data_IF_018723242764
#
_entry.id   IF_018723242764
#
_cell.length_a   1.000
_cell.length_b   1.000
_cell.length_c   1.000
_cell.angle_alpha   90.00
_cell.angle_beta   90.00
_cell.angle_gamma   90.00
#
_symmetry.space_group_name_H-M   'P 1'
#
loop_
_entity.id
_entity.type
_entity.pdbx_description
1 polymer ?
#
# COMPACT_ATOMS: atom_id res chain seq x y z
N UNK A 1 1.39 -19.18 -24.71
CA UNK A 1 2.48 -18.57 -23.76
C UNK A 1 2.51 -17.52 -25.33
N UNK A 2 2.60 -15.94 -25.18
CA UNK A 2 2.91 -15.22 -25.74
C UNK A 2 4.47 -14.68 -25.57
N UNK A 3 4.90 -14.79 -25.05
CA UNK A 3 5.72 -13.94 -24.25
C UNK A 3 7.26 -14.65 -24.92
N UNK A 4 7.20 -15.40 -25.78
CA UNK A 4 8.52 -16.22 -26.10
C UNK A 4 8.63 -15.61 -27.31
N UNK A 5 7.24 -15.15 -28.28
CA UNK A 5 8.05 -14.93 -29.64
C UNK A 5 7.97 -12.85 -29.34
N UNK A 6 7.98 -12.27 -28.71
CA UNK A 6 7.52 -10.71 -28.41
C UNK A 6 9.37 -10.57 -28.77
N UNK A 7 9.65 -9.55 -29.32
CA UNK A 7 10.84 -8.64 -29.67
C UNK A 7 11.47 -8.13 -28.71
N UNK A 8 12.24 -7.78 -28.30
CA UNK A 8 12.97 -6.68 -27.17
C UNK A 8 12.43 -5.33 -26.98
N UNK A 9 11.93 -4.87 -26.56
CA UNK A 9 10.43 -4.00 -26.34
C UNK A 9 10.37 -3.12 -25.23
N UNK A 10 10.26 -2.08 -24.73
CA UNK A 10 10.10 -1.26 -23.65
C UNK A 10 8.69 -2.09 -23.16
N UNK A 11 8.56 -2.73 -22.34
CA UNK A 11 6.95 -3.48 -21.63
C UNK A 11 6.87 -2.96 -20.18
N UNK A 12 5.06 -3.08 -20.29
CA UNK A 12 4.95 -3.28 -19.13
C UNK A 12 4.52 -4.63 -18.33
N UNK A 13 4.99 -4.89 -17.52
CA UNK A 13 4.72 -6.29 -16.77
C UNK A 13 3.48 -6.11 -16.09
N UNK A 14 3.02 -6.98 -15.94
CA UNK A 14 1.27 -7.25 -14.41
C UNK A 14 1.02 -8.52 -14.48
N UNK A 15 1.29 -8.98 -13.47
CA UNK A 15 0.89 -10.34 -12.49
C UNK A 15 -0.44 -10.25 -12.00
N UNK A 16 -1.26 -10.53 -12.38
CA UNK A 16 -2.40 -10.67 -11.08
C UNK A 16 -2.43 -12.13 -10.61
N UNK A 17 -1.76 -13.06 -10.78
CA UNK A 17 -1.87 -14.38 -10.47
C UNK A 17 -1.38 -14.90 -9.32
N UNK A 18 -0.92 -15.85 -8.51
CA UNK A 18 0.01 -16.70 -7.96
C UNK A 18 1.17 -16.59 -8.11
N UNK A 19 1.79 -15.79 -6.66
CA UNK A 19 3.40 -16.08 -6.68
C UNK A 19 4.06 -17.19 -7.27
N UNK A 20 3.31 -18.36 -7.34
CA UNK A 20 4.00 -19.96 -7.89
C UNK A 20 4.43 -19.63 -9.54
N UNK A 21 2.98 -18.74 -10.15
CA UNK A 21 3.14 -18.61 -11.07
C UNK A 21 3.89 -17.61 -12.06
N UNK A 22 5.03 -17.34 -11.37
CA UNK A 22 6.15 -16.76 -11.83
C UNK A 22 7.40 -17.51 -12.09
N UNK A 23 7.39 -18.47 -11.73
CA UNK A 23 8.38 -19.17 -11.95
C UNK A 23 8.84 -19.33 -12.92
N UNK A 24 7.33 -19.75 -13.75
CA UNK A 24 7.23 -20.07 -15.56
C UNK A 24 7.27 -19.35 -16.22
N UNK A 25 7.58 -17.39 -15.85
CA UNK A 25 7.86 -16.74 -16.35
C UNK A 25 9.41 -16.06 -16.56
N UNK A 26 10.36 -17.10 -15.76
CA UNK A 26 11.43 -16.53 -15.51
C UNK A 26 12.36 -16.43 -16.74
N UNK A 27 12.17 -17.48 -17.69
CA UNK A 27 13.18 -17.61 -19.09
C UNK A 27 12.68 -16.47 -19.70
N UNK A 28 11.28 -16.18 -19.70
CA UNK A 28 11.08 -15.02 -21.13
C UNK A 28 11.21 -13.48 -20.59
N UNK A 29 11.61 -13.56 -19.67
CA UNK A 29 11.50 -11.92 -19.54
C UNK A 29 12.64 -11.27 -19.48
N UNK A 30 14.07 -11.94 -19.48
CA UNK A 30 15.10 -11.71 -19.87
C UNK A 30 15.69 -10.71 -20.77
N UNK A 31 14.88 -10.51 -22.16
CA UNK A 31 15.00 -9.86 -23.41
C UNK A 31 14.73 -9.29 -23.21
N UNK A 32 13.74 -8.42 -22.04
CA UNK A 32 12.42 -7.35 -22.13
C UNK A 32 13.16 -6.07 -21.10
N UNK A 33 13.00 -4.68 -21.57
CA UNK A 33 13.20 -3.41 -20.50
C UNK A 33 11.56 -3.20 -19.90
N UNK A 34 11.65 -2.87 -18.78
CA UNK A 34 10.21 -2.92 -18.07
C UNK A 34 10.45 -1.64 -17.43
N UNK A 35 9.29 -0.81 -18.22
CA UNK A 35 8.95 0.47 -17.95
C UNK A 35 8.09 0.65 -16.83
N UNK A 36 7.31 -0.11 -16.58
CA UNK A 36 6.16 -0.47 -15.48
C UNK A 36 6.11 -1.94 -14.78
N UNK A 37 6.52 -2.50 -13.35
CA UNK A 37 6.24 -3.70 -12.97
C UNK A 37 5.77 -3.82 -11.74
N UNK A 38 4.18 -4.42 -12.08
CA UNK A 38 3.38 -4.53 -11.15
C UNK A 38 3.07 -6.17 -11.12
N UNK A 39 3.06 -6.09 -9.63
CA UNK A 39 2.73 -7.75 -9.11
C UNK A 39 1.57 -7.47 -8.28
N UNK A 40 0.58 -7.15 -8.88
CA UNK A 40 -0.87 -7.02 -8.30
C UNK A 40 -1.32 -7.77 -6.43
N UNK A 41 -0.91 -9.20 -7.11
CA UNK A 41 -1.27 -10.12 -5.64
C UNK A 41 -0.10 -9.96 -4.75
N UNK A 42 0.46 -9.63 -4.94
CA UNK A 42 1.87 -9.68 -3.96
C UNK A 42 1.73 -8.72 -2.91
N UNK A 43 1.57 -7.31 -3.35
CA UNK A 43 1.50 -6.18 -2.52
C UNK A 43 -0.05 -5.91 -1.98
N UNK A 44 -1.62 -6.36 -2.48
CA UNK A 44 -2.76 -6.67 -1.99
C UNK A 44 -2.93 -7.83 -1.17
N UNK A 45 -2.05 -8.82 -0.36
CA UNK A 45 -2.15 -10.23 0.07
C UNK A 45 -0.80 -10.46 0.81
N UNK A 46 -0.19 -9.06 1.13
CA UNK A 46 1.66 -9.43 1.85
C UNK A 46 1.41 -10.38 3.00
N UNK A 47 2.61 -11.38 2.65
CA UNK A 47 3.21 -12.36 3.82
C UNK A 47 4.66 -12.43 3.30
N UNK A 48 5.61 -12.96 5.27
CA UNK A 48 5.95 -12.59 5.21
C UNK A 48 7.70 -13.67 3.83
N UNK A 49 6.51 -14.70 3.74
CA UNK A 49 7.63 -14.85 2.63
C UNK A 49 7.41 -15.15 0.83
N UNK A 50 7.24 -14.06 0.48
CA UNK A 50 7.07 -13.93 -1.20
C UNK A 50 7.96 -13.05 -1.59
N UNK A 51 8.83 -12.33 -0.35
CA UNK A 51 9.32 -11.26 -1.07
C UNK A 51 10.75 -12.24 -1.89
N UNK A 52 11.38 -13.49 -1.63
CA UNK A 52 12.29 -13.65 -2.32
C UNK A 52 11.75 -13.99 -3.64
N UNK A 53 10.76 -14.47 -4.18
CA UNK A 53 10.15 -14.64 -5.19
C UNK A 53 10.84 -13.30 -5.95
N UNK A 54 9.84 -12.51 -5.42
CA UNK A 54 9.90 -10.91 -5.71
C UNK A 54 11.45 -10.34 -6.71
N UNK A 55 12.69 -10.80 -5.12
CA UNK A 55 13.69 -10.70 -5.92
C UNK A 55 14.13 -11.51 -7.04
N UNK A 56 14.26 -12.60 -6.74
CA UNK A 56 14.51 -13.22 -7.98
C UNK A 56 13.78 -13.10 -9.43
N UNK A 57 12.76 -12.35 -9.47
CA UNK A 57 12.43 -12.20 -10.82
C UNK A 57 12.92 -10.78 -10.64
N UNK A 58 13.47 -9.94 -10.31
CA UNK A 58 13.57 -8.55 -10.46
C UNK A 58 15.61 -8.67 -10.52
N UNK A 59 16.07 -9.66 -10.20
CA UNK A 59 17.29 -10.05 -10.77
C UNK A 59 16.90 -10.73 -12.15
N UNK A 60 16.25 -11.16 -12.64
CA UNK A 60 16.12 -12.05 -14.36
C UNK A 60 15.47 -10.44 -15.19
N UNK A 61 14.99 -9.50 -14.70
CA UNK A 61 14.33 -8.66 -15.72
C UNK A 61 15.36 -7.28 -15.59
N UNK A 62 15.29 -7.09 -16.40
CA UNK A 62 15.70 -5.42 -16.72
C UNK A 62 14.64 -4.58 -16.80
N UNK A 63 15.19 -3.45 -15.25
CA UNK A 63 14.19 -2.73 -15.44
C UNK A 63 14.87 -1.53 -16.02
N UNK A 64 13.93 -0.53 -16.21
CA UNK A 64 14.36 0.85 -17.24
C UNK A 64 14.86 1.76 -16.17
N UNK A 65 15.79 2.99 -16.43
CA UNK A 65 15.84 3.80 -15.22
C UNK A 65 15.30 4.61 -15.29
N UNK A 66 13.87 4.91 -16.15
CA UNK A 66 12.82 5.30 -16.44
C UNK A 66 11.28 4.24 -15.88
N UNK A 67 11.72 4.02 -14.83
CA UNK A 67 10.54 2.91 -14.32
C UNK A 67 9.60 3.71 -13.99
N UNK A 68 8.58 4.38 -14.32
CA UNK A 68 7.47 5.35 -13.66
C UNK A 68 6.56 4.35 -12.41
N UNK A 69 6.69 3.32 -12.58
CA UNK A 69 5.89 2.72 -11.55
C UNK A 69 6.31 1.14 -10.97
N UNK A 70 6.14 0.80 -9.99
CA UNK A 70 6.33 -0.50 -8.98
C UNK A 70 5.58 -0.92 -7.81
N UNK A 71 4.42 -2.42 -8.46
CA UNK A 71 4.27 -2.86 -7.41
C UNK A 71 4.62 -4.55 -7.00
N UNK A 72 4.96 -4.21 -5.26
CA UNK A 72 5.14 -5.76 -5.07
C UNK A 72 4.86 -5.54 -3.44
N UNK A 73 6.11 -5.87 -2.99
CA UNK A 73 7.02 -6.35 -1.34
C UNK A 73 7.98 -5.65 -1.42
N UNK A 74 8.99 -4.86 -0.20
CA UNK A 74 10.09 -4.71 -0.14
C UNK A 74 11.10 -5.97 0.39
N UNK A 75 12.39 -5.34 -0.11
CA UNK A 75 13.34 -6.09 0.59
C UNK A 75 14.74 -5.34 0.38
N UNK A 76 15.79 -5.98 0.60
CA UNK A 76 17.38 -4.90 0.54
C UNK A 76 17.75 -4.78 -0.74
N UNK A 77 17.13 -6.05 -1.46
CA UNK A 77 17.45 -6.10 -2.86
C UNK A 77 16.80 -4.85 -3.75
N UNK A 78 15.46 -4.93 -3.33
CA UNK A 78 14.60 -4.61 -3.97
C UNK A 78 14.41 -3.21 -3.97
N UNK A 79 14.85 -2.89 -2.61
CA UNK A 79 15.13 -1.15 -1.98
C UNK A 79 16.42 -0.86 -3.13
N UNK A 80 17.47 -1.45 -2.85
CA UNK A 80 18.49 -1.19 -3.55
C UNK A 80 18.16 -0.58 -5.35
N UNK A 81 17.98 -1.64 -5.81
CA UNK A 81 17.21 -1.44 -7.31
C UNK A 81 16.41 -0.02 -7.34
N UNK A 82 15.19 0.17 -6.63
CA UNK A 82 14.17 1.76 -6.40
C UNK A 82 15.15 2.45 -6.33
N UNK A 83 16.14 2.59 -5.39
CA UNK A 83 16.81 4.01 -5.28
C UNK A 83 17.97 4.25 -6.36
N UNK A 84 17.78 3.65 -7.55
CA UNK A 84 18.72 3.58 -8.48
C UNK A 84 17.39 4.47 -9.97
N UNK A 85 16.60 4.69 -9.63
CA UNK A 85 15.53 5.17 -10.37
C UNK A 85 15.49 6.53 -10.20
N UNK A 86 15.00 7.09 -11.41
CA UNK A 86 15.14 8.27 -11.17
C UNK A 86 13.38 9.22 -11.64
N UNK A 87 12.58 8.21 -12.10
CA UNK A 87 11.12 8.51 -12.95
C UNK A 87 9.77 8.12 -12.36
N UNK A 88 11.07 7.32 -10.87
CA UNK A 88 9.53 6.61 -9.94
C UNK A 88 8.60 7.92 -9.77
N UNK A 89 7.18 7.25 -10.18
CA UNK A 89 6.10 7.75 -9.95
C UNK A 89 5.06 7.19 -9.10
N UNK A 90 4.77 5.73 -9.27
CA UNK A 90 3.90 4.92 -8.77
C UNK A 90 4.56 3.97 -7.44
N UNK A 91 3.94 4.08 -6.46
CA UNK A 91 4.37 2.51 -5.33
C UNK A 91 3.55 2.14 -5.47
N UNK A 92 3.15 0.91 -5.11
CA UNK A 92 2.02 0.02 -4.43
C UNK A 92 2.91 -0.94 -3.84
N UNK A 93 2.39 -0.73 -2.61
CA UNK A 93 3.29 -1.75 -1.79
C UNK A 93 2.80 -2.65 -0.64
N UNK A 94 3.22 -3.98 -0.73
CA UNK A 94 2.50 -4.90 0.45
C UNK A 94 3.48 -5.05 1.77
N UNK A 95 3.26 -4.64 3.06
CA UNK A 95 4.22 -4.85 4.03
C UNK A 95 3.53 -5.35 5.42
N UNK A 96 4.14 -6.75 5.69
CA UNK A 96 3.84 -7.93 6.41
C UNK A 96 5.05 -8.05 7.45
N UNK A 97 5.60 -7.42 7.56
CA UNK A 97 6.76 -7.47 8.63
C UNK A 97 7.57 -6.23 8.92
N UNK A 98 8.08 -6.08 10.10
CA UNK A 98 8.90 -4.86 10.66
C UNK A 98 10.30 -4.62 9.71
N UNK A 99 10.41 -5.43 9.13
CA UNK A 99 11.93 -5.35 8.57
C UNK A 99 11.36 -4.71 7.15
N UNK A 100 10.25 -4.71 6.06
CA UNK A 100 9.38 -4.64 5.48
C UNK A 100 9.21 -2.85 6.00
N UNK A 101 8.78 -2.60 6.84
CA UNK A 101 8.40 -1.14 7.67
C UNK A 101 9.69 -0.42 7.41
N UNK A 102 10.40 -0.80 7.74
CA UNK A 102 11.85 -0.13 8.00
C UNK A 102 12.50 0.49 6.66
N UNK A 103 12.51 -0.68 5.47
CA UNK A 103 12.31 -0.50 4.19
C UNK A 103 11.80 0.48 3.93
N UNK A 104 10.39 0.51 4.03
CA UNK A 104 9.65 1.21 3.48
C UNK A 104 10.26 2.98 3.91
N UNK A 105 10.46 3.17 5.15
CA UNK A 105 10.61 4.44 5.40
C UNK A 105 11.99 4.77 4.73
N UNK A 106 13.12 3.75 4.80
CA UNK A 106 14.47 4.29 3.98
C UNK A 106 14.03 4.49 2.70
N UNK A 107 13.02 4.21 1.89
CA UNK A 107 12.53 3.72 0.54
C UNK A 107 12.00 5.85 0.42
N UNK A 108 11.30 6.05 1.16
CA UNK A 108 10.53 7.55 1.03
C UNK A 108 11.47 8.38 1.15
N UNK A 109 12.28 8.43 2.50
CA UNK A 109 13.07 9.42 2.73
C UNK A 109 14.61 9.53 1.79
N UNK A 110 14.63 8.20 0.96
CA UNK A 110 15.52 8.46 -0.48
C UNK A 110 15.53 9.89 -1.60
N UNK A 111 16.17 10.12 -2.30
CA UNK A 111 16.54 11.38 -2.92
C UNK A 111 15.68 10.79 -4.17
N UNK A 112 15.08 8.87 -4.16
CA UNK A 112 14.72 8.74 -5.12
C UNK A 112 13.32 8.69 -5.50
N UNK A 113 12.36 9.11 -4.13
CA UNK A 113 11.08 9.18 -4.18
C UNK A 113 10.66 11.02 -4.47
N UNK A 114 11.66 11.78 -4.47
CA UNK A 114 11.30 13.23 -4.66
C UNK A 114 10.51 13.21 -5.73
N UNK A 115 10.54 12.43 -6.77
CA UNK A 115 8.82 12.50 -8.10
C UNK A 115 8.10 11.65 -7.99
N UNK A 116 7.87 11.21 -6.74
CA UNK A 116 6.81 10.14 -6.32
C UNK A 116 5.08 11.13 -6.33
N UNK A 117 4.33 10.39 -6.87
CA UNK A 117 3.22 11.14 -7.30
C UNK A 117 2.01 10.42 -6.53
N UNK A 118 2.40 9.00 -6.14
CA UNK A 118 1.69 8.40 -5.52
C UNK A 118 2.25 7.21 -4.40
N UNK A 119 1.78 7.16 -3.41
CA UNK A 119 2.12 6.08 -2.53
C UNK A 119 0.92 5.18 -1.99
N UNK A 120 0.74 3.54 -2.65
CA UNK A 120 -0.07 2.96 -1.59
C UNK A 120 0.19 2.18 -0.78
N UNK A 121 0.13 1.86 0.55
CA UNK A 121 0.71 0.85 1.85
C UNK A 121 -0.14 -0.13 1.61
N UNK A 122 -0.43 -1.23 1.29
CA UNK A 122 -1.03 -2.53 2.19
C UNK A 122 -0.24 -2.84 3.32
N UNK A 123 -0.96 -2.35 4.39
CA UNK A 123 -0.32 -3.27 6.52
C UNK A 123 -1.22 -4.75 6.55
N UNK A 124 -0.34 -5.53 7.08
CA UNK A 124 -0.82 -6.78 7.99
C UNK A 124 -0.65 -6.27 9.57
N UNK A 125 -1.96 -6.83 10.39
CA UNK A 125 -1.45 -6.62 11.71
C UNK A 125 -0.22 -7.32 12.30
N UNK A 126 0.42 -7.66 11.66
CA UNK A 126 1.54 -8.60 11.84
C UNK A 126 2.81 -7.09 12.65
N UNK A 127 2.73 -6.30 11.54
CA UNK A 127 3.13 -4.88 11.74
C UNK A 127 3.26 -4.36 13.31
N UNK A 128 4.29 -4.31 13.88
CA UNK A 128 4.37 -3.56 15.02
C UNK A 128 4.31 -2.11 14.37
N UNK A 129 3.08 -0.83 15.18
CA UNK A 129 3.31 0.17 15.02
C UNK A 129 4.45 1.34 14.73
N UNK A 130 5.32 0.43 15.85
CA UNK A 130 6.70 0.92 16.30
C UNK A 130 7.82 0.57 15.18
N UNK A 131 7.63 -0.26 14.51
CA UNK A 131 8.31 0.07 12.81
C UNK A 131 8.22 0.95 12.16
N UNK A 132 7.41 1.53 12.15
CA UNK A 132 6.96 2.76 11.34
C UNK A 132 7.33 3.93 12.56
N UNK A 133 8.41 4.69 12.47
CA UNK A 133 9.46 5.24 13.71
C UNK A 133 9.01 7.06 13.06
N UNK A 134 8.61 7.50 11.86
CA UNK A 134 8.75 8.66 11.39
C UNK A 134 7.33 8.64 10.50
N UNK A 135 6.80 9.72 10.48
CA UNK A 135 5.73 10.05 10.06
C UNK A 135 6.58 10.04 8.74
N UNK A 136 5.13 10.26 7.83
CA UNK A 136 5.69 10.30 6.42
C UNK A 136 6.31 11.90 6.16
N UNK A 137 7.56 12.15 5.77
CA UNK A 137 8.33 13.25 4.90
C UNK A 137 7.10 14.00 4.66
N UNK A 138 7.05 15.85 4.68
CA UNK A 138 5.66 15.98 3.50
C UNK A 138 5.91 16.01 2.35
N UNK A 139 4.75 15.12 1.90
CA UNK A 139 4.29 14.61 0.85
C UNK A 139 3.89 15.56 -0.35
N UNK A 140 4.03 16.11 -1.43
CA UNK A 140 3.23 16.56 -2.27
C UNK A 140 2.22 15.97 -2.94
N UNK A 141 2.86 14.36 -2.46
CA UNK A 141 1.99 13.58 -3.31
C UNK A 141 1.23 12.44 -2.74
N UNK A 142 0.08 12.29 -3.36
CA UNK A 142 -1.30 11.15 -3.21
C UNK A 142 -0.39 9.82 -1.75
N UNK A 143 -0.78 9.67 -0.71
CA UNK A 143 -0.65 8.37 0.19
C UNK A 143 -2.06 8.13 0.47
N UNK A 144 -2.23 6.27 0.15
CA UNK A 144 -3.43 5.64 0.66
C UNK A 144 -3.03 4.58 1.30
N UNK A 145 -3.18 4.62 2.72
CA UNK A 145 -2.88 3.43 3.77
C UNK A 145 -3.92 2.95 3.79
N UNK A 146 -3.51 1.27 3.45
CA UNK A 146 -4.53 0.35 3.67
C UNK A 146 -4.63 -0.87 4.58
N UNK A 147 -5.08 -0.80 6.04
CA UNK A 147 -4.90 -1.45 6.63
C UNK A 147 -5.70 -2.90 7.10
N UNK A 148 -5.46 -4.52 6.97
CA UNK A 148 -6.01 -5.27 6.66
C UNK A 148 -6.50 -5.59 7.91
N UNK A 149 -7.92 -6.34 7.69
CA UNK A 149 -8.06 -7.14 8.90
C UNK A 149 -8.54 -6.65 10.21
N UNK A 150 -8.66 -5.19 10.40
CA UNK A 150 -8.95 -4.59 11.60
C UNK A 150 -10.13 -4.97 11.91
N UNK A 151 -10.36 -5.67 13.40
CA UNK A 151 -10.72 -5.50 14.23
C UNK A 151 -11.20 -5.11 15.49
N UNK A 152 -12.31 -5.17 16.72
CA UNK A 152 -12.30 -4.28 17.79
C UNK A 152 -10.66 -4.41 18.84
N UNK A 153 -10.27 -5.75 18.58
CA UNK A 153 -9.03 -6.53 19.41
C UNK A 153 -7.85 -5.68 18.86
N UNK A 154 -7.81 -5.44 17.36
CA UNK A 154 -7.34 -4.77 16.46
C UNK A 154 -7.12 -3.25 16.46
N UNK A 155 -8.05 -2.07 17.18
CA UNK A 155 -8.66 -0.75 17.21
C UNK A 155 -7.22 0.05 17.57
N UNK A 156 -6.62 -0.56 18.67
CA UNK A 156 -5.54 0.48 19.48
C UNK A 156 -4.32 0.00 17.63
N UNK A 157 -4.22 -0.89 17.55
CA UNK A 157 -3.37 -1.42 16.53
C UNK A 157 -3.28 -0.28 15.37
N UNK A 158 -4.60 -0.09 14.57
CA UNK A 158 -4.80 0.55 13.55
C UNK A 158 -4.71 1.96 13.79
N UNK A 159 -5.43 2.52 15.25
CA UNK A 159 -4.85 4.31 14.95
C UNK A 159 -3.91 4.48 15.13
N UNK A 160 -2.94 3.53 15.87
CA UNK A 160 -1.28 3.98 16.31
C UNK A 160 -0.85 3.49 14.94
N UNK A 161 -0.90 3.21 13.88
CA UNK A 161 -0.59 2.70 12.62
C UNK A 161 -0.80 3.91 11.60
N UNK A 162 -1.90 4.68 11.80
CA UNK A 162 -2.80 5.64 11.05
C UNK A 162 -1.57 6.94 11.78
N UNK A 163 -1.65 6.96 13.07
CA UNK A 163 -1.00 7.91 13.79
C UNK A 163 0.45 8.26 13.39
N UNK A 164 1.03 6.92 13.07
CA UNK A 164 2.80 7.06 13.02
C UNK A 164 3.20 7.15 11.56
N UNK A 165 2.15 6.89 10.66
CA UNK A 165 2.44 7.41 9.44
C UNK A 165 1.97 8.74 8.75
N UNK A 166 0.55 8.77 9.20
CA UNK A 166 0.28 10.11 8.28
C UNK A 166 0.29 11.21 9.02
N UNK A 167 0.82 12.65 8.44
CA UNK A 167 1.23 13.66 8.84
C UNK A 167 0.05 14.35 8.82
N UNK A 168 -0.52 14.62 10.26
CA UNK A 168 -2.27 15.63 9.96
C UNK A 168 -1.98 17.32 9.30
N UNK A 169 -0.95 17.46 9.53
CA UNK A 169 0.14 19.15 9.12
C UNK A 169 -0.35 19.13 7.60
N UNK A 170 0.00 18.47 6.77
CA UNK A 170 0.59 18.21 5.32
C UNK A 170 0.30 17.11 4.90
N UNK A 171 -0.06 17.42 3.44
CA UNK A 171 -0.38 15.65 2.57
C UNK A 171 -1.42 15.42 2.02
N UNK A 172 -1.93 14.34 1.32
CA UNK A 172 -3.23 14.16 1.02
C UNK A 172 -3.34 12.75 1.42
N UNK A 173 -3.87 12.31 2.03
CA UNK A 173 -4.10 10.77 2.54
C UNK A 173 -5.73 10.64 2.66
N UNK A 174 -5.36 9.19 2.30
CA UNK A 174 -6.61 7.93 2.08
C UNK A 174 -6.70 6.73 2.79
N UNK A 175 -7.45 6.93 3.74
CA UNK A 175 -7.42 5.48 4.70
C UNK A 175 -8.35 4.37 4.29
N UNK A 176 -7.89 3.42 3.97
CA UNK A 176 -8.86 1.90 3.52
C UNK A 176 -8.78 0.90 4.80
N UNK A 177 -10.26 0.15 5.12
CA UNK A 177 -9.78 -0.67 5.94
C UNK A 177 -10.50 -2.01 5.34
N UNK A 178 -9.58 -2.50 4.09
CA UNK A 178 -10.08 -3.86 3.67
C UNK A 178 -10.47 -4.86 4.34
N UNK A 179 -11.21 -5.52 4.35
CA UNK A 179 -11.78 -6.88 5.12
C UNK A 179 -11.88 -6.45 6.90
N UNK A 180 -12.01 -5.53 6.97
CA UNK A 180 -12.50 -4.76 8.31
C UNK A 180 -13.75 -5.34 8.64
N UNK A 181 -14.20 -5.83 9.98
CA UNK A 181 -15.20 -6.76 10.32
C UNK A 181 -15.64 -5.72 11.28
N UNK A 182 -15.79 -4.05 11.44
CA UNK A 182 -16.51 -3.59 12.47
C UNK A 182 -17.60 -3.00 12.28
N UNK A 183 -18.29 -2.89 13.20
CA UNK A 183 -20.11 -2.48 13.28
C UNK A 183 -20.03 -0.81 13.54
N UNK A 184 -21.03 -0.22 13.61
CA UNK A 184 -20.87 0.85 13.02
C UNK A 184 -20.48 1.87 14.76
N UNK A 185 -20.76 0.90 15.63
CA UNK A 185 -19.91 1.77 17.20
C UNK A 185 -18.48 1.19 17.10
N UNK A 186 -18.10 0.44 16.13
CA UNK A 186 -16.78 0.12 16.23
C UNK A 186 -16.43 1.38 15.35
N UNK A 187 -16.83 1.65 14.31
CA UNK A 187 -16.36 2.79 13.29
C UNK A 187 -16.45 4.18 14.03
N UNK A 188 -17.62 4.19 14.73
CA UNK A 188 -17.40 5.70 15.63
C UNK A 188 -16.88 5.59 16.47
N UNK A 189 -16.11 4.91 17.04
CA UNK A 189 -15.02 4.41 18.16
C UNK A 189 -13.44 5.12 17.17
N UNK A 190 -13.76 4.13 16.48
CA UNK A 190 -12.53 4.01 15.40
C UNK A 190 -11.94 5.90 15.21
N UNK A 191 -12.92 6.41 14.17
CA UNK A 191 -12.81 7.58 14.29
C UNK A 191 -13.20 8.85 15.58
N UNK A 192 -12.96 8.26 16.49
CA UNK A 192 -13.08 9.22 17.51
C UNK A 192 -11.33 8.87 18.45
N UNK A 193 -11.02 7.95 18.55
CA UNK A 193 -9.92 7.43 18.77
C UNK A 193 -8.35 8.09 17.86
N UNK A 194 -8.79 7.95 16.29
CA UNK A 194 -8.29 9.01 15.44
C UNK A 194 -7.98 10.22 15.81
N UNK A 195 -8.96 10.52 16.16
CA UNK A 195 -9.90 12.02 16.93
C UNK A 195 -8.54 12.75 18.10
N UNK A 196 -8.63 11.53 18.58
CA UNK A 196 -8.21 11.89 20.04
C UNK A 196 -6.21 11.76 19.82
N UNK A 197 -5.87 10.84 19.08
CA UNK A 197 -4.64 11.58 18.65
C UNK A 197 -4.36 12.13 17.84
N UNK A 198 -4.70 13.62 17.24
CA UNK A 198 -4.64 14.63 16.29
C UNK A 198 -5.04 14.77 15.00
N UNK A 199 -5.36 13.19 14.68
CA UNK A 199 -5.54 12.69 12.69
C UNK A 199 -6.67 13.76 12.54
N UNK A 200 -5.85 14.42 11.83
CA UNK A 200 -7.13 15.32 11.10
C UNK A 200 -6.43 15.92 9.59
N UNK A 201 -7.44 16.21 8.88
CA UNK A 201 -7.67 17.01 7.54
C UNK A 201 -7.53 15.61 6.10
N UNK A 202 -7.52 14.07 6.60
CA UNK A 202 -7.15 13.32 5.55
C UNK A 202 -8.66 13.50 4.64
N UNK A 203 -8.15 12.74 3.36
CA UNK A 203 -9.26 13.36 2.04
C UNK A 203 -10.02 12.12 2.22
N UNK A 204 -10.13 10.78 2.54
CA UNK A 204 -11.03 10.27 2.64
C UNK A 204 -10.83 8.86 3.86
N UNK A 205 -12.23 8.04 4.51
CA UNK A 205 -11.78 7.25 5.10
C UNK A 205 -12.83 5.94 4.46
N UNK A 206 -12.43 4.59 3.68
CA UNK A 206 -13.10 3.47 2.92
C UNK A 206 -12.65 2.53 3.76
N UNK A 207 -14.15 2.27 3.88
CA UNK A 207 -14.71 1.17 4.72
C UNK A 207 -15.63 -0.04 3.75
N UNK A 208 -15.52 -1.34 4.28
CA UNK A 208 -16.31 -2.41 3.31
C UNK A 208 -17.55 -2.11 3.50
N UNK A 209 -18.47 -2.06 2.15
CA UNK A 209 -19.58 -2.09 1.53
C UNK A 209 -20.18 -3.02 2.33
N UNK A 210 -19.99 -4.11 2.96
CA UNK A 210 -20.38 -5.33 3.70
C UNK A 210 -20.79 -4.79 5.04
N UNK A 211 -19.10 -3.74 5.84
CA UNK A 211 -19.34 -3.64 7.31
C UNK A 211 -20.58 -3.09 7.91
N UNK A 212 -21.27 -2.17 6.63
CA UNK A 212 -21.99 -1.41 7.87
C UNK A 212 -23.43 -1.06 6.10
N UNK A 213 -24.58 -0.49 6.87
CA UNK A 213 -25.40 -0.35 5.32
C UNK A 213 -25.68 1.29 5.41
N UNK A 214 -26.11 1.51 4.22
CA UNK A 214 -26.07 2.71 3.71
C UNK A 214 -26.75 3.92 4.89
N UNK A 215 -27.17 3.29 5.52
CA UNK A 215 -28.36 4.44 6.82
C UNK A 215 -26.98 4.68 7.82
N UNK A 216 -26.53 3.97 8.41
CA UNK A 216 -25.30 3.61 9.11
C UNK A 216 -24.30 4.75 8.21
N UNK A 217 -23.94 4.81 7.17
CA UNK A 217 -23.00 5.46 6.82
C UNK A 217 -23.29 6.82 6.74
N UNK A 218 -24.74 7.44 6.33
CA UNK A 218 -25.02 8.74 6.76
C UNK A 218 -24.87 9.24 8.15
N UNK A 219 -25.22 8.63 8.95
CA UNK A 219 -24.93 8.66 10.37
C UNK A 219 -23.49 9.02 11.02
N UNK A 220 -22.51 8.01 10.21
CA UNK A 220 -21.06 8.06 10.69
C UNK A 220 -20.45 9.26 9.79
N UNK A 221 -21.17 9.61 8.66
CA UNK A 221 -20.53 10.42 7.72
C UNK A 221 -20.05 11.87 8.36
N UNK A 222 -21.36 12.61 9.23
CA UNK A 222 -21.21 13.58 9.95
C UNK A 222 -19.84 13.71 11.18
N UNK A 223 -19.89 12.52 11.93
CA UNK A 223 -18.84 12.44 12.91
C UNK A 223 -17.42 11.97 12.57
N UNK A 224 -17.27 11.62 10.86
CA UNK A 224 -15.88 11.33 10.45
C UNK A 224 -15.98 12.86 9.94
N UNK A 225 -16.77 13.48 9.31
CA UNK A 225 -16.32 15.14 8.71
C UNK A 225 -15.86 15.74 10.26
N UNK A 226 -17.01 16.13 11.12
CA UNK A 226 -16.27 17.01 12.18
C UNK A 226 -15.04 16.06 12.81
N UNK A 227 -14.86 15.26 12.69
CA UNK A 227 -14.30 14.80 13.92
C UNK A 227 -12.45 14.61 13.12
N UNK A 228 -12.60 13.96 12.07
CA UNK A 228 -10.93 13.92 11.20
C UNK A 228 -10.92 14.88 9.96
N UNK A 229 -11.98 15.90 9.62
CA UNK A 229 -12.41 16.41 8.17
C UNK A 229 -12.29 15.83 6.60
N UNK A 230 -12.53 14.52 7.18
CA UNK A 230 -12.55 13.54 5.99
C UNK A 230 -13.99 13.26 5.14
N UNK A 231 -14.25 12.68 4.37
CA UNK A 231 -14.89 11.83 3.34
C UNK A 231 -15.48 11.03 4.36
N UNK A 232 -16.39 9.86 4.69
CA UNK A 232 -16.71 8.32 5.13
C UNK A 232 -17.35 7.70 4.17
N UNK A 233 -16.84 6.67 3.30
CA UNK A 233 -17.06 6.37 2.45
C UNK A 233 -17.34 4.68 2.36
N UNK A 234 -18.56 3.51 2.21
CA UNK A 234 -18.35 2.35 1.19
C UNK A 234 -17.67 2.41 0.19
N UNK A 235 -16.62 1.07 0.25
CA UNK A 235 -16.37 0.63 -1.02
C UNK A 235 -16.05 -0.93 -1.11
N UNK A 236 -16.33 -1.15 -2.33
CA UNK A 236 -16.08 -2.46 -3.13
C UNK A 236 -14.94 -3.23 -2.47
N UNK A 237 -14.23 -3.86 -2.24
CA UNK A 237 -12.56 -4.40 -1.24
C UNK A 237 -12.46 -6.22 -2.17
N UNK A 238 -13.09 -6.07 -3.29
CA UNK A 238 -13.36 -7.59 -3.28
C UNK A 238 -11.72 -8.04 -4.47
N UNK A 239 -11.09 -7.30 -4.58
CA UNK A 239 -9.59 -7.46 -5.05
C UNK A 239 -8.81 -7.89 -3.79
N UNK A 240 -9.60 -7.73 -2.39
CA UNK A 240 -8.34 -8.26 -1.03
C UNK A 240 -9.31 -9.43 -0.36
N UNK A 241 -9.93 -9.91 -1.59
CA UNK A 241 -10.92 -11.22 -1.39
C UNK A 241 -9.10 -12.19 -1.42
N UNK A 242 -9.31 -13.14 0.06
CA UNK A 242 -8.60 -14.55 -1.03
C UNK A 242 -8.89 -15.90 -1.38
#
# INVERSE_FOLDING_TARGET
>A
MLLSHLRPSSVHLQIDGDPASLHCLRGHLDHHIFIAFHLKQIYLHPTADIHPIVDQLLRTVQLSPDLGMYSGQLSDYVLSRLQQLHSLSIIYLGISSNHQATLLMNLITSTSCKHLDTLSVVVTSDVLPEAITTNLPVTEFEVVLSLLDVTDARMSWACEMVANLINPSQGRYDINFPRSTLDEAGWIRMIQDLGRRGIRNIRGMYVPDTSITSHQEDQIKPICLNTLGAGFNRRDFNQFKK
#
